data_IF_246115912527
#
_entry.id   IF_246115912527
#
_cell.length_a   1.000
_cell.length_b   1.000
_cell.length_c   1.000
_cell.angle_alpha   90.00
_cell.angle_beta   90.00
_cell.angle_gamma   90.00
#
_symmetry.space_group_name_H-M   'P 1'
#
loop_
_entity.id
_entity.type
_entity.pdbx_description
1 polymer ?
#
# COMPACT_ATOMS: atom_id res chain seq x y z
N UNK A 1 -30.43 14.66 1.97
CA UNK A 1 -28.45 15.13 2.43
C UNK A 1 -28.55 14.96 0.51
N UNK A 2 -27.35 15.34 -0.51
CA UNK A 2 -27.38 15.08 -1.88
C UNK A 2 -27.37 13.94 -2.41
N UNK A 3 -27.37 12.99 -2.18
CA UNK A 3 -27.64 11.77 -2.46
C UNK A 3 -28.89 11.43 -2.40
N UNK A 4 -29.61 12.04 -1.23
CA UNK A 4 -31.54 11.43 -1.74
C UNK A 4 -31.79 12.65 -2.40
N UNK A 5 -31.40 13.70 -2.50
CA UNK A 5 -31.93 14.98 -3.04
C UNK A 5 -32.04 14.61 -4.56
N UNK A 6 -30.57 14.69 -5.04
CA UNK A 6 -30.03 14.35 -6.35
C UNK A 6 -29.82 13.24 -7.04
N UNK A 7 -30.03 12.31 -6.25
CA UNK A 7 -29.20 10.96 -7.11
C UNK A 7 -30.67 10.04 -6.68
N UNK A 8 -31.53 10.25 -6.31
CA UNK A 8 -33.08 9.14 -5.87
C UNK A 8 -32.32 8.24 -4.76
N UNK A 9 -30.90 8.18 -4.02
CA UNK A 9 -30.99 6.92 -3.00
C UNK A 9 -31.29 6.82 -1.80
N UNK A 10 -32.26 5.87 -1.17
CA UNK A 10 -33.03 6.10 -0.50
C UNK A 10 -32.35 6.13 1.21
N UNK A 11 -32.81 6.88 1.94
CA UNK A 11 -32.03 7.70 3.49
C UNK A 11 -32.39 5.52 3.82
N UNK A 12 -30.88 5.55 4.64
CA UNK A 12 -30.86 3.76 4.95
C UNK A 12 -29.89 2.92 3.73
N UNK A 13 -30.15 3.12 2.79
CA UNK A 13 -29.59 2.70 1.64
C UNK A 13 -27.89 2.86 1.25
N UNK A 14 -27.72 3.76 2.45
CA UNK A 14 -25.76 4.20 2.00
C UNK A 14 -25.05 4.39 3.35
N UNK A 15 -24.35 4.17 3.55
CA UNK A 15 -23.34 4.83 4.55
C UNK A 15 -22.17 5.60 3.88
N UNK A 16 -22.16 6.46 4.91
CA UNK A 16 -20.57 7.43 4.64
C UNK A 16 -20.02 7.29 5.39
N UNK A 17 -18.60 7.41 5.62
CA UNK A 17 -17.39 7.24 6.36
C UNK A 17 -16.44 8.05 5.96
N UNK A 18 -15.44 9.28 7.14
CA UNK A 18 -14.93 9.87 6.59
C UNK A 18 -13.31 8.68 5.74
N UNK A 19 -12.69 9.38 4.61
CA UNK A 19 -12.07 8.14 4.23
C UNK A 19 -10.51 8.82 3.86
N UNK A 20 -9.39 8.89 4.68
CA UNK A 20 -8.14 9.78 3.81
C UNK A 20 -7.13 8.61 3.48
N UNK A 21 -6.77 9.47 2.68
CA UNK A 21 -6.60 10.03 2.13
C UNK A 21 -7.38 11.39 1.37
N UNK A 22 -8.63 10.33 1.03
CA UNK A 22 -9.58 11.36 0.09
C UNK A 22 -10.59 12.21 1.21
N UNK A 23 -11.83 12.81 0.66
CA UNK A 23 -12.53 13.05 1.79
C UNK A 23 -13.79 12.30 2.65
N UNK A 24 -14.03 11.47 1.53
CA UNK A 24 -14.94 10.32 2.22
C UNK A 24 -15.30 9.07 0.74
N UNK A 25 -15.89 8.46 1.74
CA UNK A 25 -16.14 6.89 1.59
C UNK A 25 -17.99 6.22 1.38
N UNK A 26 -18.41 6.37 0.14
CA UNK A 26 -19.91 6.12 0.05
C UNK A 26 -20.13 4.51 0.27
N UNK A 27 -20.59 3.45 0.87
CA UNK A 27 -21.11 2.36 0.55
C UNK A 27 -22.56 1.98 0.47
N UNK A 28 -22.90 1.57 -0.75
CA UNK A 28 -24.21 1.52 -1.13
C UNK A 28 -25.14 0.36 -1.05
N UNK A 29 -25.94 -0.23 -0.28
CA UNK A 29 -26.52 -1.68 -0.08
C UNK A 29 -27.17 -2.26 -1.95
N UNK A 30 -27.05 -1.53 -2.67
CA UNK A 30 -27.39 -1.86 -4.09
C UNK A 30 -26.38 -1.30 -4.90
N UNK A 31 -25.57 -2.27 -5.78
CA UNK A 31 -25.06 -2.00 -6.99
C UNK A 31 -25.58 -1.33 -7.85
N UNK A 32 -26.88 -1.15 -7.93
CA UNK A 32 -27.90 -0.60 -9.24
C UNK A 32 -27.36 1.02 -8.74
N UNK A 33 -27.92 1.54 -7.59
CA UNK A 33 -27.71 2.44 -6.95
C UNK A 33 -26.07 3.92 -7.03
N UNK A 34 -25.70 1.92 -6.34
CA UNK A 34 -23.60 2.91 -6.94
C UNK A 34 -23.08 3.33 -8.22
N UNK A 35 -23.73 2.43 -9.21
CA UNK A 35 -23.89 2.35 -10.73
C UNK A 35 -24.58 3.22 -11.35
N UNK A 36 -25.86 3.81 -10.99
CA UNK A 36 -26.35 5.15 -10.70
C UNK A 36 -25.14 6.55 -10.45
N UNK A 37 -25.26 6.48 -9.41
CA UNK A 37 -24.36 7.81 -8.58
C UNK A 37 -23.28 8.40 -9.90
N UNK A 38 -21.93 7.20 -10.11
CA UNK A 38 -20.74 6.88 -10.72
C UNK A 38 -22.08 7.44 -12.28
N UNK A 39 -22.65 7.49 -13.11
CA UNK A 39 -23.15 7.59 -14.20
C UNK A 39 -23.90 9.16 -14.05
N UNK A 40 -24.16 9.33 -12.99
CA UNK A 40 -25.03 10.79 -13.16
C UNK A 40 -24.52 11.97 -13.23
N UNK A 41 -25.22 12.65 -13.76
CA UNK A 41 -24.74 14.32 -14.06
C UNK A 41 -24.72 14.82 -13.06
N UNK A 42 -23.70 15.78 -13.24
CA UNK A 42 -23.71 16.85 -12.05
C UNK A 42 -25.06 17.89 -11.94
N UNK A 43 -25.93 18.29 -10.95
CA UNK A 43 -26.67 19.13 -11.02
C UNK A 43 -26.39 20.22 -10.85
N UNK A 44 -27.06 20.87 -11.79
CA UNK A 44 -26.48 22.47 -11.92
C UNK A 44 -26.54 23.48 -10.61
N UNK A 45 -27.96 22.89 -9.91
CA UNK A 45 -28.42 23.59 -8.73
C UNK A 45 -27.61 23.16 -7.28
N UNK A 46 -26.59 22.48 -7.05
CA UNK A 46 -25.39 21.85 -6.28
C UNK A 46 -24.61 22.58 -5.84
N UNK A 47 -24.84 22.88 -4.42
CA UNK A 47 -23.76 24.41 -3.57
C UNK A 47 -22.28 23.74 -4.20
N UNK A 48 -21.57 22.61 -4.54
CA UNK A 48 -20.74 22.05 -4.30
C UNK A 48 -20.70 20.67 -5.38
N UNK A 49 -19.16 21.03 -6.31
CA UNK A 49 -19.77 19.14 -7.03
C UNK A 49 -18.94 18.08 -6.27
N UNK A 50 -19.57 17.19 -6.88
CA UNK A 50 -18.91 15.70 -6.25
C UNK A 50 -18.61 14.99 -7.20
N UNK A 51 -17.11 14.67 -7.85
CA UNK A 51 -16.96 12.94 -8.57
C UNK A 51 -16.72 12.55 -7.75
N UNK A 52 -17.63 11.37 -8.64
CA UNK A 52 -17.66 9.91 -8.17
C UNK A 52 -16.79 9.41 -9.03
N UNK A 53 -15.97 8.18 -8.08
CA UNK A 53 -14.92 6.87 -8.79
C UNK A 53 -15.09 6.10 -7.84
N UNK A 54 -15.65 4.74 -8.68
CA UNK A 54 -15.49 3.66 -7.89
C UNK A 54 -14.52 2.71 -7.29
N UNK A 55 -14.55 2.73 -5.83
CA UNK A 55 -13.89 2.39 -4.94
C UNK A 55 -12.46 1.09 -5.44
N UNK A 56 -11.11 1.40 -5.69
CA UNK A 56 -10.51 -0.20 -6.06
C UNK A 56 -9.69 0.25 -4.82
N UNK A 57 -9.10 -0.84 -4.42
CA UNK A 57 -8.36 -1.18 -3.85
C UNK A 57 -6.48 -0.83 -3.66
N UNK A 58 -6.39 -0.12 -5.11
CA UNK A 58 -5.67 0.79 -5.37
C UNK A 58 -5.43 2.22 -5.84
N UNK A 59 -7.00 2.80 -5.42
CA UNK A 59 -6.94 3.64 -5.75
C UNK A 59 -6.51 4.86 -5.31
N UNK A 60 -5.69 5.34 -4.08
CA UNK A 60 -4.91 5.49 -3.78
C UNK A 60 -2.89 5.06 -4.32
N UNK A 61 -2.69 4.06 -4.48
CA UNK A 61 -1.53 3.34 -4.64
C UNK A 61 -0.71 4.48 -5.67
N UNK A 62 0.29 4.89 -5.26
CA UNK A 62 1.44 5.20 -6.48
C UNK A 62 2.59 3.95 -7.01
N UNK A 63 2.42 4.46 -8.62
CA UNK A 63 3.58 3.17 -8.90
C UNK A 63 4.55 4.01 -8.69
N UNK A 64 5.75 3.42 -8.40
CA UNK A 64 7.12 3.89 -8.33
C UNK A 64 8.32 2.51 -8.34
N UNK A 65 9.20 3.05 -9.58
CA UNK A 65 9.69 2.20 -9.84
C UNK A 65 11.14 2.28 -8.95
N UNK A 66 11.07 0.67 -8.70
CA UNK A 66 12.86 -0.04 -7.99
C UNK A 66 13.96 0.46 -8.76
N UNK A 67 15.09 1.47 -8.78
CA UNK A 67 16.04 1.87 -9.47
C UNK A 67 17.23 1.48 -9.47
N UNK A 68 17.51 0.93 -8.02
CA UNK A 68 18.76 0.44 -7.02
C UNK A 68 18.33 -0.86 -7.01
N UNK A 69 19.94 -1.42 -7.09
CA UNK A 69 19.93 -2.99 -6.49
C UNK A 69 21.19 -2.85 -5.47
N UNK A 70 20.88 -3.28 -4.64
CA UNK A 70 21.76 -3.24 -3.34
C UNK A 70 21.98 -3.71 -2.77
N UNK A 71 23.01 -4.37 -1.99
CA UNK A 71 23.47 -5.40 -0.95
C UNK A 71 23.44 -5.19 0.17
N UNK A 72 22.86 -5.95 0.93
CA UNK A 72 21.82 -5.33 2.42
C UNK A 72 22.84 -6.42 3.54
N UNK A 73 24.03 -6.09 4.23
CA UNK A 73 24.27 -6.41 5.82
C UNK A 73 23.68 -6.51 6.37
N UNK A 74 22.83 -7.51 6.82
CA UNK A 74 22.14 -7.43 8.10
C UNK A 74 23.05 -8.05 9.01
N UNK A 75 22.61 -7.80 10.54
CA UNK A 75 23.64 -7.49 11.81
C UNK A 75 22.19 -8.16 12.83
N UNK A 76 22.91 -8.92 13.56
CA UNK A 76 22.22 -9.06 15.13
C UNK A 76 21.16 -9.81 14.82
N UNK A 77 21.13 -10.66 13.44
CA UNK A 77 20.02 -11.98 13.40
C UNK A 77 20.32 -13.25 13.93
N UNK A 78 19.38 -13.72 15.01
CA UNK A 78 20.15 -15.27 15.27
C UNK A 78 20.08 -16.24 14.26
N UNK A 79 20.74 -17.63 14.27
CA UNK A 79 21.13 -18.33 13.31
C UNK A 79 20.32 -18.69 12.66
N UNK A 80 18.95 -19.52 13.36
CA UNK A 80 18.36 -19.77 12.83
C UNK A 80 17.00 -18.91 12.37
N UNK A 81 16.85 -17.33 12.53
CA UNK A 81 16.39 -16.43 11.94
C UNK A 81 16.63 -15.97 10.72
N UNK A 82 17.98 -16.63 10.18
CA UNK A 82 18.88 -16.19 9.10
C UNK A 82 18.46 -16.85 7.76
N UNK A 83 17.38 -16.29 7.11
CA UNK A 83 16.66 -16.67 5.96
C UNK A 83 15.41 -15.33 5.32
N UNK A 84 15.37 -15.53 4.20
CA UNK A 84 14.96 -14.64 3.29
C UNK A 84 13.10 -14.19 3.61
N UNK A 85 12.51 -14.79 4.60
CA UNK A 85 10.97 -14.59 4.94
C UNK A 85 11.22 -13.94 5.87
N UNK A 86 12.49 -13.93 6.94
CA UNK A 86 13.02 -13.43 8.05
C UNK A 86 12.93 -11.49 7.47
N UNK A 87 13.84 -11.80 6.21
CA UNK A 87 14.81 -10.24 6.14
C UNK A 87 13.22 -9.84 5.10
N UNK A 88 11.94 -9.99 4.31
CA UNK A 88 11.53 -9.85 4.02
C UNK A 88 10.44 -8.96 5.02
N UNK A 89 10.20 -9.17 6.26
CA UNK A 89 9.87 -8.86 7.97
C UNK A 89 10.56 -7.62 7.68
N UNK A 90 11.89 -7.58 7.89
CA UNK A 90 12.91 -6.74 7.90
C UNK A 90 12.86 -5.61 6.94
N UNK A 91 12.37 -5.41 5.91
CA UNK A 91 12.64 -4.47 5.17
C UNK A 91 11.20 -4.50 4.44
N UNK A 92 9.98 -5.06 4.87
CA UNK A 92 8.90 -4.80 4.12
C UNK A 92 8.64 -4.23 2.96
N UNK A 93 8.48 -2.81 3.01
CA UNK A 93 7.69 -2.01 1.91
C UNK A 93 9.08 -1.29 1.05
N UNK A 94 10.08 -1.51 1.83
CA UNK A 94 11.11 -0.80 1.50
C UNK A 94 12.24 -1.57 0.26
N UNK A 95 11.99 -2.85 0.11
CA UNK A 95 12.70 -3.31 -1.01
C UNK A 95 11.73 -4.76 -1.26
N UNK A 96 12.45 -5.08 -2.46
CA UNK A 96 11.65 -6.61 -3.01
C UNK A 96 12.41 -6.88 -4.07
N UNK A 97 12.00 -8.21 -4.07
CA UNK A 97 12.94 -9.48 -4.85
C UNK A 97 14.23 -10.00 -4.29
N UNK A 98 13.85 -9.77 -3.31
CA UNK A 98 14.93 -10.59 -2.31
C UNK A 98 15.57 -11.56 -2.67
N UNK A 99 16.80 -11.27 -2.60
CA UNK A 99 17.76 -12.83 -3.45
C UNK A 99 19.04 -13.02 -1.89
N UNK A 100 19.34 -14.42 -1.56
CA UNK A 100 20.15 -14.73 -0.91
C UNK A 100 21.75 -14.13 -1.39
N UNK A 101 22.63 -13.77 -1.03
CA UNK A 101 23.74 -13.32 -1.83
C UNK A 101 24.63 -14.29 -1.93
N UNK A 102 25.20 -14.43 -3.34
CA UNK A 102 26.07 -15.75 -3.54
C UNK A 102 27.36 -15.56 -2.42
N UNK A 103 28.07 -16.58 -2.04
CA UNK A 103 29.00 -17.20 -1.05
C UNK A 103 29.96 -16.49 -1.38
N UNK A 104 30.28 -16.25 -2.59
CA UNK A 104 31.56 -15.57 -2.84
C UNK A 104 31.96 -14.06 -2.35
N UNK A 105 30.91 -13.05 -1.46
CA UNK A 105 30.09 -11.83 -1.12
C UNK A 105 30.16 -12.18 0.20
N UNK A 106 29.81 -12.93 0.76
CA UNK A 106 29.77 -13.40 2.07
C UNK A 106 31.28 -13.22 3.05
N UNK A 107 31.84 -13.60 2.35
CA UNK A 107 33.12 -14.31 3.20
C UNK A 107 32.85 -15.62 4.50
N UNK A 108 33.75 -15.47 5.56
CA UNK A 108 33.71 -16.34 6.74
C UNK A 108 33.39 -16.07 7.54
N UNK A 109 32.23 -14.94 7.78
CA UNK A 109 31.94 -14.37 8.49
C UNK A 109 30.08 -14.66 9.31
N UNK A 110 30.38 -15.77 10.06
CA UNK A 110 28.91 -16.32 9.96
C UNK A 110 28.32 -15.33 11.45
N UNK A 111 28.68 -14.39 11.13
CA UNK A 111 27.94 -12.98 12.42
C UNK A 111 27.06 -12.42 11.37
N UNK A 112 26.97 -12.31 10.15
CA UNK A 112 26.61 -11.44 8.43
C UNK A 112 25.67 -12.38 8.05
N UNK A 113 24.52 -11.46 7.78
CA UNK A 113 23.89 -12.46 6.71
C UNK A 113 23.09 -11.34 5.51
N UNK A 114 23.66 -11.55 4.52
CA UNK A 114 23.75 -10.72 3.07
C UNK A 114 22.69 -11.65 1.88
N UNK A 115 21.22 -9.91 1.49
CA UNK A 115 20.93 -10.00 0.52
C UNK A 115 20.74 -8.95 -0.42
N UNK A 116 20.37 -9.56 -1.51
CA UNK A 116 20.42 -8.59 -2.51
C UNK A 116 18.95 -8.22 -2.93
N UNK A 117 18.59 -6.82 -3.02
CA UNK A 117 17.26 -6.74 -3.00
C UNK A 117 17.33 -5.32 -4.35
N UNK A 118 16.00 -5.05 -4.46
CA UNK A 118 15.99 -3.96 -5.25
C UNK A 118 14.83 -3.08 -4.40
N UNK A 119 15.39 -1.81 -4.60
CA UNK A 119 14.65 -0.68 -3.61
C UNK A 119 14.74 0.51 -4.33
N UNK A 120 14.01 1.92 -3.67
CA UNK A 120 13.74 3.25 -4.63
C UNK A 120 14.79 3.61 -4.26
N UNK A 121 15.43 3.97 -3.45
CA UNK A 121 17.03 4.79 -2.73
C UNK A 121 17.36 3.97 -1.91
N UNK A 122 18.92 4.07 -1.88
CA UNK A 122 19.59 3.71 -0.89
C UNK A 122 18.94 3.88 0.89
N UNK A 123 19.18 5.19 0.63
CA UNK A 123 18.87 6.30 1.91
C UNK A 123 17.70 6.15 2.35
N UNK A 124 16.29 5.18 2.07
CA UNK A 124 15.30 4.74 2.61
C UNK A 124 15.21 3.63 3.29
N UNK A 125 16.63 2.32 2.72
CA UNK A 125 16.37 1.20 3.20
C UNK A 125 16.79 1.38 4.72
N UNK A 126 15.94 0.56 5.92
CA UNK A 126 15.77 0.76 7.18
C UNK A 126 17.40 0.96 7.61
N UNK A 127 17.81 1.46 8.46
CA UNK A 127 19.55 1.42 9.13
C UNK A 127 19.07 0.27 10.33
N UNK A 128 17.94 0.39 10.76
CA UNK A 128 17.45 -0.67 12.29
C UNK A 128 16.33 -0.89 12.46
N UNK A 129 15.50 -1.95 13.03
CA UNK A 129 14.44 -2.12 12.79
C UNK A 129 14.33 -3.52 14.41
N UNK A 130 13.19 -3.44 15.17
CA UNK A 130 12.81 -3.92 16.11
C UNK A 130 12.08 -5.44 15.62
N UNK A 131 12.21 -6.64 15.57
CA UNK A 131 11.75 -7.48 15.31
C UNK A 131 11.25 -8.45 16.30
N UNK A 132 10.53 -9.03 16.27
CA UNK A 132 10.39 -10.56 16.59
C UNK A 132 10.08 -11.95 16.77
N UNK A 133 11.07 -13.25 17.22
CA UNK A 133 11.50 -13.93 16.21
C UNK A 133 11.20 -15.38 17.49
#
# INVERSE_FOLDING_TARGET
MLLEEFFSVQHGEYKVSTFEPRDFLVEFSSAADADRVLHAHYPAEAPFQLVWKRWRRQATASLQSLRFRVLIELRGIPAHGRNISTVRIILDTSCSDLVEAPPELVGDDSKKYFVGAWCIHPDLVPQTKMIFI
#
